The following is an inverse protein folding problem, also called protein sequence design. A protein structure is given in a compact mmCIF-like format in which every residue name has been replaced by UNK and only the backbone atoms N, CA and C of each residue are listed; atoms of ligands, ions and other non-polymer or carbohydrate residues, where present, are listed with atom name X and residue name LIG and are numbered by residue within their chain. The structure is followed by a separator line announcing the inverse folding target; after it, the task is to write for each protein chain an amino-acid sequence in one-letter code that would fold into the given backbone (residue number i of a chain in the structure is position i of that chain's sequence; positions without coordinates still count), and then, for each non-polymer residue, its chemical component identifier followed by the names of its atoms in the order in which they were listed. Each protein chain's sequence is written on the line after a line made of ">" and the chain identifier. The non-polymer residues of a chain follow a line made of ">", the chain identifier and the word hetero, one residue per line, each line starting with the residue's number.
data_IF_005368251840
#
_entry.id   IF_005368251840
#
_cell.length_a   1.000
_cell.length_b   1.000
_cell.length_c   1.000
_cell.angle_alpha   90.00
_cell.angle_beta   90.00
_cell.angle_gamma   90.00
#
_symmetry.space_group_name_H-M   'P 1'
#
loop_
_entity.id
_entity.type
_entity.pdbx_description
1 polymer ?
#
# COMPACT_ATOMS: atom_id res chain seq x y z
N UNK A 1 -12.52 8.63 17.76
CA UNK A 1 -12.41 8.40 18.81
C UNK A 1 -11.89 7.32 19.32
N UNK A 2 -10.78 6.79 18.85
CA UNK A 2 -10.71 5.33 19.41
C UNK A 2 -9.87 4.66 20.43
N UNK A 3 -9.86 4.18 21.54
CA UNK A 3 -9.19 3.51 22.55
C UNK A 3 -7.83 2.21 21.90
N UNK A 4 -6.65 3.11 23.12
CA UNK A 4 -5.44 1.70 21.90
C UNK A 4 -5.06 2.13 20.84
N UNK A 5 -4.80 3.35 20.74
CA UNK A 5 -4.32 4.13 19.45
C UNK A 5 -2.60 3.85 19.83
N UNK A 6 -1.89 3.33 18.95
CA UNK A 6 -0.59 3.55 18.78
C UNK A 6 0.53 4.10 17.67
N UNK A 7 0.72 5.64 17.85
CA UNK A 7 1.16 6.40 16.64
C UNK A 7 2.85 6.38 17.16
N UNK A 8 3.82 6.25 16.26
CA UNK A 8 5.27 6.29 16.20
C UNK A 8 5.25 6.97 15.16
N UNK A 9 5.80 8.43 14.87
CA UNK A 9 6.43 8.89 13.82
C UNK A 9 7.84 9.58 14.39
N UNK A 10 8.39 9.63 12.97
CA UNK A 10 10.12 10.08 12.53
C UNK A 10 9.89 10.83 11.26
N UNK A 11 10.01 11.80 11.67
CA UNK A 11 10.38 12.68 10.14
C UNK A 11 11.91 13.42 10.48
N UNK A 12 12.82 13.63 9.51
CA UNK A 12 13.87 13.62 8.98
C UNK A 12 14.11 14.28 7.46
N UNK A 13 14.59 15.80 7.71
CA UNK A 13 14.76 16.52 6.63
C UNK A 13 13.85 17.37 6.23
N UNK A 14 13.28 18.13 4.83
CA UNK A 14 12.59 19.20 4.84
C UNK A 14 11.26 18.67 4.41
N UNK A 15 10.24 19.43 4.24
CA UNK A 15 8.95 19.65 3.44
C UNK A 15 8.48 17.59 3.25
N UNK A 16 8.61 17.24 4.57
CA UNK A 16 8.15 15.92 4.77
C UNK A 16 6.98 16.26 5.04
N UNK A 17 5.89 15.17 4.54
CA UNK A 17 3.92 15.29 5.23
C UNK A 17 3.95 14.45 5.86
N UNK A 18 3.06 13.84 6.74
CA UNK A 18 2.31 13.35 7.23
C UNK A 18 0.62 13.50 7.14
N UNK A 19 -0.59 12.88 6.49
CA UNK A 19 -1.64 13.50 7.20
C UNK A 19 -2.11 12.11 6.92
N UNK A 20 -3.64 11.91 8.20
CA UNK A 20 -4.09 10.66 7.90
C UNK A 20 -5.39 11.25 9.24
N UNK A 21 -6.61 10.14 9.26
CA UNK A 21 -7.11 10.46 10.46
C UNK A 21 -8.19 8.60 10.56
N UNK A 22 -8.34 8.35 11.89
CA UNK A 22 -8.81 7.13 12.11
C UNK A 22 -9.75 7.14 13.32
N UNK A 23 -10.47 6.13 13.08
CA UNK A 23 -11.48 6.24 13.98
C UNK A 23 -12.08 5.40 15.05
N UNK A 24 -11.13 3.87 14.82
CA UNK A 24 -11.72 2.85 15.69
C UNK A 24 -10.42 2.51 16.69
N UNK A 25 -10.53 1.32 17.24
CA UNK A 25 -9.77 0.54 18.70
C UNK A 25 -8.26 0.08 18.30
N UNK A 26 -7.45 0.13 18.52
CA UNK A 26 -6.03 -1.20 18.28
C UNK A 26 -5.28 -0.87 17.24
N UNK A 27 -5.59 0.21 16.43
CA UNK A 27 -4.55 0.66 15.52
C UNK A 27 -3.08 0.78 15.89
N UNK A 28 -2.00 0.44 15.12
CA UNK A 28 -0.63 0.87 15.47
C UNK A 28 0.03 1.68 14.08
N UNK A 29 0.44 2.26 14.21
CA UNK A 29 0.95 3.24 12.73
C UNK A 29 2.42 3.85 13.49
N UNK A 30 3.32 3.00 12.68
CA UNK A 30 5.20 3.30 12.80
C UNK A 30 5.07 3.72 11.47
N UNK A 31 5.52 5.07 11.41
CA UNK A 31 5.58 6.51 10.28
C UNK A 31 7.01 6.66 10.64
N UNK A 32 7.98 6.27 9.14
CA UNK A 32 9.42 6.98 9.02
C UNK A 32 9.50 7.61 7.87
N UNK A 33 10.10 8.53 8.03
CA UNK A 33 10.20 9.26 6.64
C UNK A 33 11.71 10.37 6.75
N UNK A 34 12.55 9.87 5.88
CA UNK A 34 13.73 10.60 6.17
C UNK A 34 14.30 10.65 4.30
N UNK A 35 15.04 11.96 4.63
CA UNK A 35 15.26 12.59 3.57
C UNK A 35 14.71 14.35 3.08
N UNK A 36 14.08 14.23 1.73
CA UNK A 36 13.08 15.71 1.71
C UNK A 36 11.60 15.31 0.52
N UNK A 37 11.04 15.38 0.86
CA UNK A 37 9.57 15.96 0.13
C UNK A 37 8.70 14.59 0.11
N UNK A 38 8.99 13.57 1.42
CA UNK A 38 7.91 12.45 1.37
C UNK A 38 6.85 12.84 1.66
N UNK A 39 6.00 11.80 1.17
CA UNK A 39 4.45 12.22 1.63
C UNK A 39 3.65 10.83 2.03
N UNK A 40 3.33 10.55 3.06
CA UNK A 40 2.12 10.08 3.17
C UNK A 40 0.74 10.53 3.07
N UNK A 41 -0.16 10.41 2.53
CA UNK A 41 -1.48 10.86 2.59
C UNK A 41 -2.40 10.24 1.68
N UNK A 42 -3.75 10.39 1.70
CA UNK A 42 -4.74 10.01 1.08
C UNK A 42 -4.83 10.46 -0.31
N UNK A 43 -5.05 9.77 -1.13
CA UNK A 43 -5.28 9.68 -2.44
C UNK A 43 -6.88 8.85 -2.81
N UNK A 44 -8.16 10.20 -2.90
CA UNK A 44 -9.12 9.57 -3.10
C UNK A 44 -9.43 9.29 -4.90
N UNK A 45 -9.83 8.42 -5.40
CA UNK A 45 -10.58 7.80 -6.30
C UNK A 45 -11.90 7.68 -6.70
N UNK A 46 -12.79 8.36 -5.37
CA UNK A 46 -14.08 8.65 -6.09
C UNK A 46 -14.14 9.99 -6.70
N UNK A 47 -14.53 9.78 -8.08
CA UNK A 47 -14.73 10.74 -8.93
C UNK A 47 -16.06 11.72 -8.27
N UNK A 48 -16.17 12.81 -7.66
CA UNK A 48 -16.61 13.81 -7.07
C UNK A 48 -16.34 14.69 -6.35
N UNK A 49 -15.06 15.13 -6.09
CA UNK A 49 -14.66 16.22 -5.15
C UNK A 49 -15.07 15.91 -3.75
N UNK A 50 -14.75 15.17 -2.87
CA UNK A 50 -14.89 15.48 -1.67
C UNK A 50 -13.54 14.51 -1.25
N UNK A 51 -11.94 15.60 -1.14
CA UNK A 51 -11.39 15.36 -0.01
C UNK A 51 -11.39 14.58 1.34
N UNK A 52 -11.66 13.29 1.60
CA UNK A 52 -11.31 12.85 2.71
C UNK A 52 -10.05 12.57 3.07
N UNK A 53 -9.54 13.27 3.88
CA UNK A 53 -8.24 12.82 4.62
C UNK A 53 -7.82 11.30 5.20
N UNK A 54 -6.88 10.62 4.68
CA UNK A 54 -6.62 9.53 5.05
C UNK A 54 -7.12 8.65 6.10
N UNK A 55 -8.12 8.14 5.74
CA UNK A 55 -8.94 7.13 6.76
C UNK A 55 -8.67 5.60 6.94
N UNK A 56 -8.20 5.54 8.28
CA UNK A 56 -8.33 3.66 8.49
C UNK A 56 -9.65 3.84 9.32
N UNK A 57 -11.00 2.93 9.05
CA UNK A 57 -11.83 3.14 9.58
C UNK A 57 -11.67 1.53 10.36
N UNK A 58 -11.40 0.87 10.17
CA UNK A 58 -11.21 -0.42 10.96
C UNK A 58 -10.52 -0.58 12.20
N UNK A 59 -10.67 -1.64 13.15
CA UNK A 59 -10.13 -2.37 14.09
C UNK A 59 -8.66 -2.58 14.03
N UNK A 60 -7.79 -2.73 14.93
CA UNK A 60 -6.53 -3.39 15.01
C UNK A 60 -5.44 -3.82 13.52
N UNK A 61 -5.94 -2.39 12.85
CA UNK A 61 -5.05 -2.51 11.90
C UNK A 61 -3.47 -1.85 11.91
N UNK A 62 -2.30 -2.70 11.09
CA UNK A 62 -0.76 -1.85 11.83
C UNK A 62 -0.27 -1.41 10.60
N UNK A 63 0.42 -0.44 10.84
CA UNK A 63 0.99 -0.04 9.46
C UNK A 63 2.29 0.28 10.05
N UNK A 64 3.09 -0.33 9.20
CA UNK A 64 4.84 0.45 9.20
C UNK A 64 5.40 0.55 7.92
N UNK A 65 5.25 1.97 8.03
CA UNK A 65 5.50 3.09 6.90
C UNK A 65 7.51 3.34 6.72
N UNK A 66 8.47 2.82 5.46
CA UNK A 66 9.72 4.02 5.49
C UNK A 66 9.41 4.42 4.29
N UNK A 67 9.74 5.46 4.49
CA UNK A 67 10.13 6.27 3.10
C UNK A 67 11.17 7.24 3.10
N UNK A 68 12.13 7.12 1.89
CA UNK A 68 13.11 8.05 1.54
C UNK A 68 13.40 8.43 0.63
N UNK A 69 13.60 10.29 0.21
CA UNK A 69 14.29 10.39 -1.18
C UNK A 69 12.85 11.23 -1.92
N UNK A 70 11.86 11.17 -1.15
CA UNK A 70 10.62 12.11 -2.17
C UNK A 70 9.61 10.80 -2.18
N UNK A 71 9.47 9.75 -1.78
CA UNK A 71 8.39 9.05 -1.94
C UNK A 71 6.99 9.09 -1.24
N UNK A 72 5.89 8.75 -2.38
CA UNK A 72 4.67 9.24 -1.88
C UNK A 72 3.82 7.59 -1.49
N UNK A 73 3.02 7.99 -0.52
CA UNK A 73 2.24 7.19 -0.22
C UNK A 73 0.85 7.44 -0.13
N UNK A 74 0.15 6.81 -0.17
CA UNK A 74 -1.46 7.05 -0.38
C UNK A 74 -2.48 5.83 0.76
N UNK A 75 -3.37 5.97 1.37
CA UNK A 75 -4.02 4.41 1.49
C UNK A 75 -5.56 5.42 2.04
N UNK A 76 -6.27 4.17 2.05
CA UNK A 76 -7.82 4.13 2.63
C UNK A 76 -7.79 2.62 2.93
N UNK A 77 -8.24 2.46 4.28
CA UNK A 77 -8.08 1.33 4.84
C UNK A 77 -9.77 0.86 5.89
N UNK A 78 -10.89 0.02 5.33
CA UNK A 78 -12.34 0.13 6.17
C UNK A 78 -12.11 -0.87 6.90
N UNK A 79 -11.01 -2.50 6.72
CA UNK A 79 -11.13 -3.63 7.22
C UNK A 79 -10.62 -3.55 8.56
N UNK A 80 -10.97 -4.69 9.65
CA UNK A 80 -9.97 -5.12 10.41
C UNK A 80 -9.05 -5.80 10.41
N UNK A 81 -7.75 -6.02 11.25
CA UNK A 81 -6.80 -6.98 11.27
C UNK A 81 -5.57 -6.74 10.36
N UNK A 82 -5.61 -6.20 9.11
CA UNK A 82 -4.24 -5.12 8.17
C UNK A 82 -3.55 -5.21 8.48
N UNK A 83 -2.57 -5.98 7.99
CA UNK A 83 -0.75 -5.16 8.34
C UNK A 83 -0.41 -4.49 7.18
N UNK A 84 -0.02 -3.77 7.23
CA UNK A 84 0.68 -2.71 5.48
C UNK A 84 2.20 -2.51 5.94
N UNK A 85 3.04 -2.94 5.37
CA UNK A 85 4.36 -2.82 5.53
C UNK A 85 4.64 -2.11 4.04
N UNK A 86 5.10 -0.84 4.13
CA UNK A 86 5.46 -0.27 2.96
C UNK A 86 7.54 0.12 3.12
N UNK A 87 8.15 -0.14 2.30
CA UNK A 87 9.12 0.49 2.15
C UNK A 87 9.66 1.41 0.73
N UNK A 88 10.32 2.87 0.78
CA UNK A 88 9.84 2.66 -0.77
C UNK A 88 11.21 4.41 -0.46
N UNK A 89 12.23 4.09 -1.39
CA UNK A 89 13.81 4.64 -1.39
C UNK A 89 13.77 5.26 -2.87
N UNK A 90 13.35 6.59 -2.97
CA UNK A 90 13.62 7.42 -4.50
C UNK A 90 11.93 7.91 -4.73
N UNK A 91 11.67 8.76 -5.62
CA UNK A 91 10.58 8.94 -6.07
C UNK A 91 9.64 8.08 -6.27
N UNK A 92 8.86 7.57 -5.82
CA UNK A 92 8.12 6.52 -6.04
C UNK A 92 7.08 7.14 -5.38
N UNK A 93 5.77 6.07 -5.95
CA UNK A 93 4.13 6.29 -5.75
C UNK A 93 3.30 5.20 -5.33
N UNK A 94 2.97 4.79 -4.20
CA UNK A 94 2.34 3.87 -3.84
C UNK A 94 0.67 4.11 -3.53
N UNK A 95 -0.30 3.57 -4.04
CA UNK A 95 -1.44 4.19 -3.36
C UNK A 95 -2.42 3.04 -3.12
N UNK A 96 -3.21 2.61 -2.23
CA UNK A 96 -3.48 1.26 -1.45
C UNK A 96 -5.08 1.39 -1.39
N UNK A 97 -5.65 0.64 -1.44
CA UNK A 97 -7.28 0.55 -0.85
C UNK A 97 -7.46 -0.83 -0.42
N UNK A 98 -7.82 -0.78 0.57
CA UNK A 98 -8.13 -2.32 1.15
C UNK A 98 -9.56 -2.62 0.79
N UNK A 99 -10.59 -2.19 2.58
CA UNK A 99 -11.84 -2.64 2.70
C UNK A 99 -12.11 -3.73 2.85
N UNK A 100 -10.83 -4.93 3.26
CA UNK A 100 -10.83 -6.35 3.43
C UNK A 100 -10.73 -6.58 4.86
N UNK A 101 -11.22 -7.71 5.81
CA UNK A 101 -10.23 -7.72 6.73
C UNK A 101 -9.06 -8.88 6.74
N UNK A 102 -7.95 -8.79 7.66
CA UNK A 102 -7.14 -9.67 7.49
C UNK A 102 -5.84 -9.92 6.32
N UNK A 103 -5.80 -9.01 6.02
CA UNK A 103 -4.99 -8.73 4.21
C UNK A 103 -3.47 -8.49 5.10
N UNK A 104 -2.51 -9.14 4.70
CA UNK A 104 -1.44 -9.13 4.41
C UNK A 104 -0.27 -8.45 3.12
N UNK A 105 -0.09 -7.72 3.04
CA UNK A 105 0.57 -6.39 2.28
C UNK A 105 1.57 -6.09 2.29
N UNK A 106 3.11 -6.46 1.45
CA UNK A 106 4.22 -5.79 1.59
C UNK A 106 4.33 -5.31 0.36
N UNK A 107 5.13 -3.74 0.54
CA UNK A 107 5.58 -3.52 -0.70
C UNK A 107 6.83 -2.89 -0.37
N UNK A 108 7.76 -3.10 -1.71
CA UNK A 108 9.21 -2.35 -1.40
C UNK A 108 9.70 -1.69 -3.31
N UNK A 109 9.77 -0.56 -2.93
CA UNK A 109 10.09 0.08 -3.77
C UNK A 109 11.59 0.59 -3.86
N UNK A 110 12.34 0.45 -4.61
CA UNK A 110 14.03 0.81 -4.63
C UNK A 110 14.48 1.30 -5.75
N UNK A 111 15.61 1.93 -6.07
CA UNK A 111 16.31 2.61 -7.06
C UNK A 111 15.99 3.82 -7.56
N UNK A 112 16.46 3.94 -8.91
CA UNK A 112 16.95 5.11 -9.47
C UNK A 112 15.61 5.45 -10.14
N UNK A 113 14.79 4.91 -10.71
CA UNK A 113 13.64 4.56 -11.52
C UNK A 113 12.34 5.22 -10.76
N UNK A 114 11.54 5.79 -11.81
CA UNK A 114 10.05 6.32 -10.98
C UNK A 114 9.12 4.43 -10.57
N UNK A 115 9.01 4.61 -9.92
CA UNK A 115 8.19 3.15 -9.83
C UNK A 115 6.93 3.51 -8.63
N UNK A 116 5.63 3.30 -10.16
CA UNK A 116 4.22 3.50 -9.85
C UNK A 116 3.48 1.79 -9.29
N UNK A 117 2.99 1.81 -8.38
CA UNK A 117 1.92 0.76 -7.95
C UNK A 117 0.62 1.53 -7.27
N UNK A 118 -0.16 0.97 -7.70
CA UNK A 118 -1.75 0.80 -7.31
C UNK A 118 -2.01 -0.45 -6.75
N UNK A 119 -2.46 -0.34 -5.92
CA UNK A 119 -3.32 -2.02 -5.35
C UNK A 119 -5.06 -1.80 -4.95
N UNK A 120 -5.79 -2.44 -5.35
CA UNK A 120 -7.04 -2.19 -4.74
C UNK A 120 -7.76 -3.67 -4.64
N UNK A 121 -8.30 -3.52 -3.00
CA UNK A 121 -9.14 -4.91 -2.68
C UNK A 121 -10.26 -4.14 -2.65
N UNK A 122 -11.16 -5.23 -2.59
CA UNK A 122 -12.68 -4.69 -2.65
C UNK A 122 -13.61 -6.16 -1.79
N UNK A 123 -14.33 -5.76 -0.87
CA UNK A 123 -14.79 -6.86 -0.02
C UNK A 123 -15.19 -8.47 -0.61
N UNK A 124 -14.86 -9.19 0.40
CA UNK A 124 -14.44 -10.84 0.21
C UNK A 124 -13.15 -11.28 -0.06
N UNK A 125 -12.37 -10.44 -0.51
CA UNK A 125 -10.75 -10.66 -0.40
C UNK A 125 -10.47 -10.77 1.13
N UNK A 126 -10.69 -10.98 1.78
CA UNK A 126 -10.38 -10.85 3.04
C UNK A 126 -8.80 -12.45 3.65
N UNK A 127 -8.34 -12.55 4.24
CA UNK A 127 -6.78 -13.14 4.30
C UNK A 127 -6.13 -13.01 3.17
N UNK A 128 -6.37 -12.02 2.48
CA UNK A 128 -4.83 -11.97 0.81
C UNK A 128 -4.13 -11.09 1.25
N UNK A 129 -2.95 -12.12 0.60
CA UNK A 129 -1.29 -11.61 0.94
C UNK A 129 -0.79 -11.30 -0.38
N UNK A 130 -0.45 -9.61 -0.40
CA UNK A 130 0.29 -9.46 -1.47
C UNK A 130 2.08 -9.15 -1.12
N UNK A 131 2.66 -9.37 -2.23
CA UNK A 131 4.26 -9.00 -2.20
C UNK A 131 4.68 -8.24 -3.19
N UNK A 132 4.74 -7.12 -3.37
CA UNK A 132 4.95 -6.67 -4.44
C UNK A 132 6.18 -6.07 -4.45
N UNK A 133 7.40 -6.03 -5.52
CA UNK A 133 8.71 -5.41 -5.24
C UNK A 133 9.22 -4.98 -6.63
N UNK A 134 9.39 -3.58 -6.22
CA UNK A 134 10.07 -2.90 -7.76
C UNK A 134 11.23 -2.73 -7.86
N UNK A 135 12.10 -2.27 -8.56
CA UNK A 135 13.75 -2.58 -8.43
C UNK A 135 14.26 -2.15 -9.68
N UNK A 136 15.21 -1.31 -9.37
CA UNK A 136 16.36 -0.93 -10.37
C UNK A 136 15.74 0.69 -11.31
N UNK A 137 16.93 0.91 -12.06
CA UNK A 137 17.25 1.98 -13.00
C UNK A 137 15.61 2.07 -13.85
N UNK A 138 14.79 1.58 -14.33
CA UNK A 138 13.46 2.14 -14.76
C UNK A 138 12.53 1.80 -14.29
N UNK A 139 11.45 3.06 -15.01
CA UNK A 139 9.87 2.83 -14.40
C UNK A 139 9.54 1.52 -14.58
N UNK A 140 8.91 1.16 -13.69
CA UNK A 140 8.11 0.11 -13.19
C UNK A 140 6.97 0.37 -12.95
N UNK A 141 5.90 -0.02 -13.18
CA UNK A 141 4.39 0.54 -13.00
C UNK A 141 3.73 -1.00 -12.86
N UNK A 142 2.70 -1.36 -11.64
CA UNK A 142 1.84 -2.29 -11.48
C UNK A 142 0.64 -1.76 -10.76
N UNK A 143 -0.49 -2.43 -11.60
CA UNK A 143 -2.40 -1.92 -10.98
C UNK A 143 -2.26 -3.10 -10.87
N UNK A 144 -3.30 -3.76 -9.93
CA UNK A 144 -3.62 -4.53 -9.04
C UNK A 144 -4.97 -4.57 -8.07
N UNK A 145 -6.08 -5.10 -8.95
CA UNK A 145 -7.41 -5.40 -8.23
C UNK A 145 -7.66 -6.62 -8.40
N UNK A 146 -7.76 -7.15 -6.86
CA UNK A 146 -8.17 -8.18 -6.09
C UNK A 146 -9.67 -8.13 -5.84
N UNK A 147 -10.48 -9.22 -6.20
CA UNK A 147 -11.66 -9.57 -6.00
C UNK A 147 -12.23 -11.14 -5.71
N UNK A 148 -13.24 -11.01 -5.29
CA UNK A 148 -13.67 -12.16 -5.57
C UNK A 148 -14.36 -13.14 -3.79
N UNK A 149 -14.66 -13.83 -3.76
CA UNK A 149 -15.21 -14.90 -2.36
C UNK A 149 -14.03 -15.59 -1.58
N UNK A 150 -12.90 -15.55 -2.43
CA UNK A 150 -11.44 -16.20 -1.45
C UNK A 150 -10.30 -15.85 -1.82
N UNK A 151 -9.35 -15.78 -0.96
CA UNK A 151 -7.94 -15.00 -0.73
C UNK A 151 -7.51 -15.30 -1.57
N UNK A 152 -6.76 -14.61 -2.45
CA UNK A 152 -5.49 -14.45 -3.41
C UNK A 152 -4.35 -14.15 -2.73
N UNK A 153 -3.40 -14.73 -3.08
CA UNK A 153 -1.90 -14.72 -2.49
C UNK A 153 -1.05 -14.25 -4.04
N UNK A 154 -0.79 -13.13 -4.09
CA UNK A 154 0.19 -12.04 -5.25
C UNK A 154 1.19 -11.92 -4.88
N UNK A 155 2.35 -12.40 -6.13
CA UNK A 155 3.71 -12.07 -5.42
C UNK A 155 3.92 -11.50 -7.25
N UNK A 156 4.53 -10.18 -7.22
CA UNK A 156 5.11 -9.61 -8.32
C UNK A 156 6.24 -9.14 -8.28
N UNK A 157 6.82 -9.59 -8.84
CA UNK A 157 9.02 -8.91 -8.88
C UNK A 157 8.31 -8.26 -10.50
N UNK A 158 9.55 -6.76 -10.58
CA UNK A 158 9.87 -5.75 -11.51
C UNK A 158 10.95 -5.76 -11.11
N UNK A 159 11.98 -5.57 -12.06
CA UNK A 159 13.32 -5.36 -11.99
C UNK A 159 14.05 -5.22 -13.01
N UNK A 160 15.81 -4.67 -13.39
CA UNK A 160 15.91 -4.33 -14.09
C UNK A 160 15.69 -2.87 -14.63
N UNK A 161 16.58 -2.55 -15.86
CA UNK A 161 16.79 -1.80 -16.83
C UNK A 161 15.82 -1.04 -17.66
N UNK A 162 14.93 -1.49 -17.70
CA UNK A 162 13.87 -1.62 -18.66
C UNK A 162 12.44 -1.66 -18.37
N UNK A 163 11.78 -0.47 -19.27
CA UNK A 163 10.57 -0.33 -18.48
C UNK A 163 9.97 -1.03 -18.05
N UNK A 164 8.69 -1.84 -17.25
CA UNK A 164 7.88 -2.78 -17.23
C UNK A 164 6.61 -2.41 -16.69
N UNK A 165 5.45 -3.07 -17.10
CA UNK A 165 4.19 -2.75 -16.57
C UNK A 165 3.31 -4.42 -16.61
N UNK A 166 2.75 -4.22 -15.33
CA UNK A 166 1.87 -5.15 -15.17
C UNK A 166 0.44 -4.70 -14.66
N UNK A 167 -0.52 -5.10 -15.20
CA UNK A 167 -1.54 -4.74 -14.91
C UNK A 167 -2.45 -6.43 -14.22
N UNK A 168 -3.01 -6.34 -13.56
CA UNK A 168 -4.09 -7.13 -12.76
C UNK A 168 -5.22 -7.43 -12.59
N UNK A 169 -6.53 -7.84 -12.86
CA UNK A 169 -7.68 -7.98 -12.29
C UNK A 169 -7.96 -9.39 -12.11
N UNK A 170 -7.75 -10.04 -10.65
CA UNK A 170 -7.82 -11.01 -10.13
C UNK A 170 -9.08 -11.30 -9.73
N UNK A 171 -9.92 -12.37 -9.94
CA UNK A 171 -11.34 -12.57 -9.42
C UNK A 171 -11.32 -14.25 -8.74
N UNK A 172 -10.89 -14.38 -7.25
CA UNK A 172 -10.88 -15.54 -6.74
C UNK A 172 -11.82 -16.13 -6.80
N UNK A 173 -12.39 -17.32 -7.33
CA UNK A 173 -13.19 -17.71 -6.99
C UNK A 173 -13.64 -19.45 -6.82
N UNK A 174 -12.10 -20.17 -6.28
CA UNK A 174 -11.56 -21.19 -5.59
C UNK A 174 -11.37 -21.16 -4.28
N UNK A 175 -12.21 -22.14 -3.85
CA UNK A 175 -12.16 -22.87 -2.62
C UNK A 175 -10.99 -22.89 -2.32
N UNK A 176 -10.32 -22.26 -0.97
CA UNK A 176 -8.59 -22.58 -0.58
C UNK A 176 -7.51 -21.69 -1.38
N UNK A 177 -8.81 -20.40 -1.83
CA UNK A 177 -7.69 -19.18 -2.35
C UNK A 177 -7.14 -19.33 -3.90
N UNK A 178 -6.81 -18.49 -4.54
CA UNK A 178 -5.82 -18.05 -5.69
C UNK A 178 -4.64 -17.78 -5.43
N UNK A 179 -3.37 -18.14 -6.33
CA UNK A 179 -2.13 -18.25 -6.35
C UNK A 179 -1.83 -17.29 -7.78
N UNK A 180 -0.93 -16.13 -7.77
CA UNK A 180 -0.36 -15.47 -8.85
C UNK A 180 0.84 -15.03 -8.31
N UNK A 181 1.68 -15.29 -9.55
CA UNK A 181 3.41 -14.88 -9.07
C UNK A 181 3.73 -14.19 -11.08
N UNK A 182 4.20 -13.47 -10.57
CA UNK A 182 4.79 -12.64 -11.82
C UNK A 182 6.27 -12.07 -11.34
N UNK A 183 7.28 -12.54 -12.77
CA UNK A 183 8.44 -12.01 -11.87
C UNK A 183 8.92 -11.32 -13.50
N UNK A 184 9.54 -9.99 -13.81
CA UNK A 184 9.75 -9.60 -14.86
C UNK A 184 11.29 -9.46 -14.40
N UNK A 185 11.69 -9.39 -15.67
CA UNK A 185 13.80 -8.48 -15.61
C UNK A 185 13.75 -7.92 -16.54
#
# INVERSE_FOLDING_TARGET
>A
DGDDIELNITQVGFANSIEFSFAHSGNVFNLQQHGNGNSISWVSYWGSGKSWGGDVDGSNNTENIIQYNGATYGRHIWGDENTVDVYQNGSHTHNLDIHADDVEHDLWQDGSGTHYSHVYYYGNTDGSITNLKQEGTANHNAQITLTGAYMTTLNVLQQGSTNQSYNLTQNCQTVGGCTVNVTQN
#
